data_IF_202627767054
#
_entry.id   IF_202627767054
#
_cell.length_a   1.000
_cell.length_b   1.000
_cell.length_c   1.000
_cell.angle_alpha   90.00
_cell.angle_beta   90.00
_cell.angle_gamma   90.00
#
_symmetry.space_group_name_H-M   'P 1'
#
loop_
_entity.id
_entity.type
_entity.pdbx_description
1 polymer ?
#
# COMPACT_ATOMS: atom_id res chain seq x y z
N UNK A 1 3.91 61.03 -23.84
CA UNK A 1 2.35 61.40 -23.29
C UNK A 1 1.80 60.53 -21.99
N UNK A 2 2.17 61.41 -20.86
CA UNK A 2 2.25 60.77 -19.54
C UNK A 2 0.43 60.48 -19.04
N UNK A 3 0.41 58.94 -18.42
CA UNK A 3 -0.74 58.46 -17.79
C UNK A 3 -0.60 58.53 -16.40
N UNK A 4 -1.15 60.00 -15.57
CA UNK A 4 -0.99 60.11 -14.17
C UNK A 4 -2.23 59.33 -13.69
N UNK A 5 -1.31 59.04 -12.30
CA UNK A 5 -2.47 58.17 -11.22
C UNK A 5 -3.33 59.59 -10.87
N UNK A 6 -4.73 58.64 -10.53
CA UNK A 6 -5.89 59.40 -10.23
C UNK A 6 -5.61 59.09 -8.35
N UNK A 7 -5.25 60.24 -7.47
CA UNK A 7 -5.07 59.59 -5.50
C UNK A 7 -6.67 60.28 -5.67
N UNK A 8 -7.33 59.01 -4.75
CA UNK A 8 -8.75 59.59 -4.08
C UNK A 8 -8.64 60.15 -2.60
N UNK A 9 -8.96 61.51 -2.48
CA UNK A 9 -8.74 62.44 -1.24
C UNK A 9 -10.02 62.09 -0.73
N UNK A 10 -9.66 61.39 0.74
CA UNK A 10 -11.08 61.38 1.40
C UNK A 10 -11.32 62.70 2.06
N UNK A 11 -12.79 62.96 2.75
CA UNK A 11 -13.29 64.46 3.10
C UNK A 11 -12.87 64.63 4.40
N UNK A 12 -12.88 66.11 4.95
CA UNK A 12 -12.29 66.39 6.01
C UNK A 12 -13.53 66.56 6.87
N UNK A 13 -13.87 65.65 7.97
CA UNK A 13 -15.10 65.79 8.75
C UNK A 13 -14.86 66.44 10.03
N UNK A 14 -15.36 67.94 10.22
CA UNK A 14 -15.32 68.94 11.01
C UNK A 14 -16.03 68.96 12.30
N UNK A 15 -16.16 69.50 13.22
CA UNK A 15 -16.56 69.78 14.75
C UNK A 15 -17.02 68.86 15.58
N UNK A 16 -16.05 68.49 17.00
CA UNK A 16 -16.63 68.88 18.11
C UNK A 16 -17.76 68.04 18.58
N UNK A 17 -17.43 67.29 19.64
CA UNK A 17 -18.17 66.79 20.79
C UNK A 17 -17.35 66.51 21.55
N UNK A 18 -17.55 66.94 22.94
CA UNK A 18 -16.08 66.87 24.02
C UNK A 18 -16.92 65.37 24.96
N UNK A 19 -16.09 64.74 24.76
CA UNK A 19 -16.61 63.25 25.61
C UNK A 19 -15.78 63.28 26.82
N UNK A 20 -16.10 62.76 28.08
CA UNK A 20 -15.22 63.19 29.30
C UNK A 20 -14.50 61.79 29.51
N UNK A 21 -13.23 61.77 30.21
CA UNK A 21 -12.63 60.64 30.15
C UNK A 21 -13.13 59.35 30.78
N UNK A 22 -13.13 58.48 30.45
CA UNK A 22 -13.56 57.34 30.58
C UNK A 22 -11.98 56.55 32.18
N UNK A 23 -13.10 56.20 33.15
CA UNK A 23 -12.30 55.59 34.30
C UNK A 23 -11.25 54.56 34.08
N UNK A 24 -9.37 54.35 34.13
CA UNK A 24 -8.75 53.70 34.07
C UNK A 24 -9.27 52.72 34.71
N UNK A 25 -9.92 51.59 34.12
CA UNK A 25 -9.78 50.11 34.95
C UNK A 25 -8.72 49.54 34.61
N UNK A 26 -8.63 48.69 36.00
CA UNK A 26 -6.68 48.44 35.87
C UNK A 26 -6.89 46.87 34.86
N UNK A 27 -6.16 46.81 33.72
CA UNK A 27 -5.95 45.55 32.60
C UNK A 27 -4.83 45.15 33.88
N UNK A 28 -5.12 44.17 34.37
CA UNK A 28 -4.28 43.30 34.59
C UNK A 28 -5.04 41.94 34.57
N UNK A 29 -5.53 41.50 33.23
CA UNK A 29 -5.69 40.08 32.97
C UNK A 29 -4.75 39.25 33.17
N UNK A 30 -4.39 38.21 33.81
CA UNK A 30 -3.75 37.22 33.80
C UNK A 30 -3.83 36.59 32.56
N UNK A 31 -2.59 36.64 31.92
CA UNK A 31 -2.30 36.10 30.42
C UNK A 31 -2.09 34.53 31.29
N UNK A 32 -3.14 33.62 30.00
CA UNK A 32 -3.15 32.16 30.57
C UNK A 32 -1.58 31.49 30.10
N UNK A 33 -0.81 31.59 30.75
CA UNK A 33 0.35 30.55 30.12
C UNK A 33 0.06 28.98 29.84
N UNK A 34 -0.69 29.38 28.54
CA UNK A 34 -0.57 28.10 27.48
C UNK A 34 0.41 28.12 26.27
N UNK A 35 1.79 27.54 26.71
CA UNK A 35 2.37 27.52 25.55
C UNK A 35 1.95 26.53 24.36
N UNK A 36 1.16 27.41 23.18
CA UNK A 36 1.08 26.98 22.16
C UNK A 36 2.11 25.76 21.52
N UNK A 37 2.54 24.61 21.65
CA UNK A 37 3.33 24.12 20.89
C UNK A 37 3.00 23.83 19.43
N UNK A 38 3.40 24.86 18.99
CA UNK A 38 3.22 24.92 17.54
C UNK A 38 3.55 23.51 16.54
N UNK A 39 2.78 22.57 16.87
CA UNK A 39 2.86 21.83 15.81
C UNK A 39 3.09 21.30 14.36
N UNK A 40 3.95 21.66 14.19
CA UNK A 40 4.83 21.93 12.59
C UNK A 40 4.30 20.84 12.28
N UNK A 41 3.52 20.35 11.34
CA UNK A 41 2.85 18.98 10.57
C UNK A 41 3.68 19.83 9.74
N UNK A 42 4.94 18.08 9.59
CA UNK A 42 5.91 18.09 8.03
C UNK A 42 4.90 17.41 7.45
N UNK A 43 4.64 17.72 6.35
CA UNK A 43 4.08 17.23 5.11
C UNK A 43 5.21 17.50 4.19
N UNK A 44 5.60 16.08 4.31
CA UNK A 44 6.05 15.35 2.93
C UNK A 44 5.54 15.49 1.41
N UNK A 45 6.53 15.57 0.77
CA UNK A 45 5.65 15.64 -0.80
C UNK A 45 5.88 14.32 -1.18
N UNK A 46 4.10 14.14 -1.22
CA UNK A 46 3.55 12.71 -1.85
C UNK A 46 3.51 12.63 -3.65
N UNK A 47 4.36 11.76 -4.34
CA UNK A 47 3.74 11.63 -5.90
C UNK A 47 3.11 10.64 -5.93
N UNK A 48 1.73 11.14 -6.66
CA UNK A 48 0.98 10.43 -7.50
C UNK A 48 1.09 10.35 -8.48
N UNK A 49 0.73 8.40 -8.42
CA UNK A 49 1.40 8.02 -10.56
C UNK A 49 -0.40 7.52 -10.35
N UNK A 50 -1.12 7.50 -11.36
CA UNK A 50 -2.12 7.13 -11.93
C UNK A 50 -2.66 6.83 -13.58
N UNK A 51 -3.78 6.15 -13.75
CA UNK A 51 -3.77 5.36 -14.77
C UNK A 51 -2.37 3.92 -15.29
N UNK A 52 -2.46 3.54 -16.56
CA UNK A 52 -1.57 2.41 -16.86
C UNK A 52 -0.26 2.12 -16.75
N UNK A 53 0.25 3.37 -16.46
CA UNK A 53 1.62 3.43 -16.26
C UNK A 53 1.92 2.67 -14.89
N UNK A 54 1.09 3.21 -14.01
CA UNK A 54 1.23 2.72 -12.75
C UNK A 54 0.33 1.05 -12.52
N UNK A 55 -0.28 0.74 -12.97
CA UNK A 55 -0.71 -0.72 -13.20
C UNK A 55 0.86 -1.62 -13.53
N UNK A 56 1.30 -0.96 -14.30
CA UNK A 56 2.52 -1.81 -15.19
C UNK A 56 3.91 -1.76 -14.06
N UNK A 57 3.88 -0.41 -13.69
CA UNK A 57 4.88 -0.63 -12.49
C UNK A 57 4.40 -1.54 -11.40
N UNK A 58 3.56 -1.91 -10.68
CA UNK A 58 2.73 -2.40 -10.02
C UNK A 58 3.19 -4.18 -9.98
N UNK A 59 2.51 -4.37 -11.81
CA UNK A 59 2.72 -5.61 -12.28
C UNK A 59 4.20 -6.06 -12.51
N UNK A 60 5.64 -5.35 -12.74
CA UNK A 60 6.77 -5.22 -12.68
C UNK A 60 7.45 -5.88 -11.35
N UNK A 61 6.80 -5.38 -10.40
CA UNK A 61 7.04 -5.75 -9.10
C UNK A 61 6.86 -6.50 -8.60
N UNK A 62 5.67 -7.15 -8.94
CA UNK A 62 4.78 -8.15 -8.49
C UNK A 62 5.42 -9.71 -9.77
N UNK A 63 5.70 -9.26 -10.91
CA UNK A 63 6.83 -10.52 -11.71
C UNK A 63 7.94 -10.51 -11.13
N UNK A 64 8.94 -9.91 -10.69
CA UNK A 64 9.91 -9.70 -10.30
C UNK A 64 10.17 -10.30 -8.38
N UNK A 65 9.32 -10.69 -7.66
CA UNK A 65 9.34 -10.91 -6.56
C UNK A 65 9.13 -12.72 -6.74
N UNK A 66 7.45 -12.89 -7.74
CA UNK A 66 7.20 -14.10 -7.97
C UNK A 66 8.20 -15.43 -8.56
N UNK A 67 8.83 -14.28 -9.84
CA UNK A 67 10.19 -15.25 -10.09
C UNK A 67 11.00 -15.71 -9.36
N UNK A 68 11.61 -14.82 -8.39
CA UNK A 68 12.56 -15.14 -7.12
C UNK A 68 12.06 -16.57 -6.58
N UNK A 69 10.63 -16.26 -6.09
CA UNK A 69 10.47 -17.24 -5.34
C UNK A 69 9.59 -18.55 -5.85
N UNK A 70 9.59 -18.84 -7.40
CA UNK A 70 9.18 -19.94 -8.28
C UNK A 70 10.01 -21.09 -8.24
N UNK A 71 11.48 -20.15 -8.44
CA UNK A 71 12.24 -21.58 -8.48
C UNK A 71 12.79 -22.27 -7.41
N UNK A 72 11.81 -22.63 -6.23
CA UNK A 72 11.51 -22.91 -4.63
C UNK A 72 10.61 -23.99 -4.72
N UNK A 73 9.64 -23.80 -6.19
CA UNK A 73 8.69 -24.70 -5.80
C UNK A 73 8.86 -26.14 -5.82
N UNK A 74 8.13 -27.30 -5.81
CA UNK A 74 8.18 -28.32 -5.54
C UNK A 74 9.54 -29.24 -5.55
N UNK A 75 9.20 -30.62 -5.26
CA UNK A 75 10.16 -31.39 -4.77
C UNK A 75 11.83 -31.10 -5.63
N UNK A 76 11.99 -30.78 -6.80
CA UNK A 76 12.77 -30.14 -7.11
C UNK A 76 13.10 -28.83 -7.06
N UNK A 77 12.90 -27.58 -6.12
CA UNK A 77 13.06 -26.65 -5.94
C UNK A 77 14.69 -26.30 -6.00
N UNK A 78 15.11 -25.55 -6.33
CA UNK A 78 16.22 -24.91 -6.13
C UNK A 78 16.52 -23.83 -4.97
N UNK A 79 17.95 -24.28 -4.99
CA UNK A 79 18.21 -23.20 -3.33
C UNK A 79 18.18 -21.59 -3.97
N UNK A 80 17.60 -20.67 -3.41
CA UNK A 80 17.89 -19.53 -3.28
C UNK A 80 19.01 -18.65 -2.38
N UNK A 81 20.30 -18.14 -2.70
CA UNK A 81 20.94 -17.59 -1.90
C UNK A 81 20.54 -16.15 -1.65
N UNK A 82 20.86 -15.69 -0.49
CA UNK A 82 20.54 -14.39 -0.41
C UNK A 82 21.59 -13.66 0.47
N UNK A 83 21.89 -12.49 -0.27
CA UNK A 83 22.91 -11.68 -0.09
C UNK A 83 22.13 -10.96 1.82
N UNK A 84 23.25 -11.21 2.85
CA UNK A 84 22.91 -10.26 4.18
C UNK A 84 24.16 -10.33 5.10
N UNK A 85 24.56 -8.82 5.79
CA UNK A 85 25.34 -8.19 6.05
C UNK A 85 26.52 -8.78 6.71
N UNK A 86 26.52 -9.92 7.22
CA UNK A 86 27.45 -10.93 7.57
C UNK A 86 27.70 -11.85 6.84
N UNK A 87 26.63 -12.98 6.28
CA UNK A 87 26.86 -14.39 5.94
C UNK A 87 25.78 -14.67 4.48
N UNK A 88 26.19 -15.00 3.68
CA UNK A 88 24.69 -15.75 2.59
C UNK A 88 23.77 -16.51 3.28
N UNK A 89 23.24 -16.97 3.00
CA UNK A 89 21.92 -17.60 3.12
C UNK A 89 21.51 -18.12 2.28
N UNK A 90 21.70 -19.42 2.78
CA UNK A 90 21.39 -20.68 1.33
C UNK A 90 19.37 -20.55 2.03
N UNK A 91 18.95 -20.77 1.56
CA UNK A 91 17.10 -20.86 1.34
C UNK A 91 16.46 -21.60 0.56
N UNK A 92 15.52 -22.25 1.08
CA UNK A 92 14.46 -22.82 0.19
C UNK A 92 12.75 -22.64 0.58
N UNK A 93 12.81 -21.98 1.59
CA UNK A 93 11.53 -21.43 2.16
C UNK A 93 10.99 -20.00 0.83
N UNK A 94 9.74 -20.16 0.71
CA UNK A 94 9.22 -18.90 -0.25
C UNK A 94 9.18 -17.91 0.86
N UNK A 95 8.51 -18.26 2.13
CA UNK A 95 8.07 -16.89 2.92
C UNK A 95 9.44 -16.30 3.04
N UNK A 96 10.28 -16.52 3.66
CA UNK A 96 11.98 -16.05 3.51
C UNK A 96 12.07 -15.20 2.63
N UNK A 97 12.18 -15.85 1.28
CA UNK A 97 12.80 -15.14 -0.10
C UNK A 97 11.82 -14.08 0.08
N UNK A 98 10.40 -13.97 -0.22
CA UNK A 98 9.44 -13.24 -0.20
C UNK A 98 10.01 -11.72 0.68
N UNK A 99 10.50 -12.00 2.03
CA UNK A 99 10.33 -10.52 2.92
C UNK A 99 11.79 -10.36 2.92
N UNK A 100 12.55 -10.93 1.90
CA UNK A 100 13.78 -10.51 1.84
C UNK A 100 14.14 -9.35 0.37
N UNK A 101 13.18 -9.57 -0.12
CA UNK A 101 12.96 -8.91 -1.35
C UNK A 101 12.84 -7.15 -1.18
N UNK A 102 13.54 -6.33 -1.51
CA UNK A 102 13.03 -5.30 -1.61
C UNK A 102 13.60 -4.53 -2.93
N UNK A 103 12.66 -3.68 -3.40
CA UNK A 103 13.18 -2.80 -4.99
C UNK A 103 13.11 -2.01 -4.57
N UNK A 104 14.05 -0.62 -5.64
CA UNK A 104 14.71 0.43 -5.16
C UNK A 104 13.41 1.45 -5.94
N UNK A 105 12.32 1.50 -6.80
CA UNK A 105 11.30 1.85 -7.36
C UNK A 105 10.24 1.47 -6.29
N UNK A 106 9.96 2.52 -6.24
CA UNK A 106 8.50 2.94 -4.54
C UNK A 106 7.21 2.40 -5.21
N UNK A 107 7.00 2.24 -6.91
CA UNK A 107 5.66 1.53 -7.41
C UNK A 107 6.13 -0.03 -7.19
N UNK A 108 7.02 -0.36 -8.17
CA UNK A 108 7.21 -1.92 -7.91
C UNK A 108 7.64 -2.63 -6.49
N UNK A 109 7.87 -2.03 -5.63
CA UNK A 109 8.39 -2.24 -4.10
C UNK A 109 6.81 -2.51 -3.61
N UNK A 110 5.85 -1.43 -3.47
CA UNK A 110 4.88 -1.65 -3.58
C UNK A 110 3.85 -2.60 -4.03
N UNK A 111 4.11 -3.32 -5.30
CA UNK A 111 3.63 -4.30 -6.29
C UNK A 111 4.40 -5.34 -5.25
N UNK A 112 5.21 -5.69 -5.06
CA UNK A 112 6.34 -6.93 -3.82
C UNK A 112 5.25 -7.08 -2.76
N UNK A 113 5.10 -5.63 -1.40
CA UNK A 113 4.39 -5.59 -0.27
C UNK A 113 3.26 -6.78 -0.65
N UNK A 114 2.21 -6.44 -1.66
CA UNK A 114 1.01 -7.22 -1.81
C UNK A 114 1.53 -8.67 -2.00
N UNK A 115 2.23 -8.90 -2.23
CA UNK A 115 2.67 -10.44 -2.23
C UNK A 115 3.28 -11.25 -0.67
N UNK A 116 4.00 -9.81 -0.36
CA UNK A 116 4.86 -10.25 0.80
C UNK A 116 3.26 -10.70 1.73
N UNK A 117 2.43 -9.78 1.72
CA UNK A 117 1.48 -9.50 2.52
C UNK A 117 0.49 -11.06 2.76
N UNK A 118 0.29 -11.58 1.42
CA UNK A 118 -0.60 -12.73 0.94
C UNK A 118 0.45 -14.02 1.09
N UNK A 119 1.54 -13.98 1.48
CA UNK A 119 2.37 -14.80 1.86
C UNK A 119 2.38 -14.94 3.39
N UNK A 120 2.43 -14.01 4.18
CA UNK A 120 2.32 -13.68 5.38
C UNK A 120 1.12 -14.05 6.08
N UNK A 121 0.07 -14.06 5.27
CA UNK A 121 -1.13 -14.32 5.67
C UNK A 121 -1.52 -15.90 5.56
N UNK A 122 -0.91 -16.70 4.34
CA UNK A 122 -0.90 -17.98 3.61
C UNK A 122 -0.42 -18.65 5.00
N UNK A 123 0.85 -18.43 4.93
CA UNK A 123 2.33 -19.30 6.35
C UNK A 123 1.04 -19.23 7.20
N UNK A 124 0.75 -18.03 8.03
CA UNK A 124 0.02 -17.76 9.50
C UNK A 124 -1.42 -19.03 9.05
N UNK A 125 -1.80 -19.13 8.52
CA UNK A 125 -3.22 -20.26 8.31
C UNK A 125 -2.95 -21.37 8.31
N UNK A 126 -2.15 -21.82 7.29
CA UNK A 126 -1.90 -23.16 6.46
C UNK A 126 -0.47 -23.72 6.94
N UNK A 127 0.27 -22.88 7.08
CA UNK A 127 1.82 -23.27 7.09
C UNK A 127 2.53 -23.88 6.08
N UNK A 128 1.78 -23.85 4.76
CA UNK A 128 2.71 -24.61 3.08
C UNK A 128 1.14 -23.83 2.18
N UNK A 129 1.80 -23.94 1.07
CA UNK A 129 1.57 -23.33 -0.18
C UNK A 129 1.65 -21.92 -0.28
N UNK A 130 2.13 -21.33 0.02
CA UNK A 130 2.94 -20.08 0.26
C UNK A 130 3.82 -19.59 -0.91
N UNK A 131 4.20 -20.40 -1.75
CA UNK A 131 4.67 -20.29 -2.57
C UNK A 131 4.05 -20.88 -4.13
N UNK A 132 3.14 -21.13 -4.34
CA UNK A 132 1.53 -21.61 -5.16
C UNK A 132 0.40 -20.50 -4.57
N UNK A 133 0.53 -19.71 -3.62
CA UNK A 133 -0.22 -18.58 -3.52
C UNK A 133 0.09 -17.60 -4.06
N UNK A 134 1.67 -17.24 -3.87
CA UNK A 134 2.32 -16.39 -4.74
C UNK A 134 2.02 -16.08 -6.26
N UNK A 135 2.61 -17.77 -7.05
CA UNK A 135 2.40 -17.95 -8.23
C UNK A 135 0.66 -17.58 -8.80
N UNK A 136 -0.01 -18.52 -8.60
CA UNK A 136 -1.77 -18.00 -8.81
C UNK A 136 -2.01 -16.22 -8.81
N UNK A 137 -1.43 -16.11 -7.60
CA UNK A 137 -1.89 -14.47 -7.31
C UNK A 137 -0.96 -13.62 -8.86
N UNK A 138 0.30 -13.92 -9.32
CA UNK A 138 1.23 -13.61 -10.07
C UNK A 138 -0.04 -13.36 -11.10
N UNK A 139 -0.52 -14.78 -11.84
CA UNK A 139 -1.01 -15.27 -12.92
C UNK A 139 -2.62 -14.55 -13.02
N UNK A 140 -3.44 -14.33 -11.85
CA UNK A 140 -4.80 -13.49 -11.91
C UNK A 140 -4.21 -12.20 -12.09
N UNK A 141 -3.35 -12.00 -11.58
CA UNK A 141 -2.78 -10.17 -12.06
C UNK A 141 -2.83 -9.88 -13.02
N UNK A 142 -1.85 -10.57 -13.95
CA UNK A 142 -1.52 -10.74 -14.73
C UNK A 142 -2.92 -10.96 -16.42
N UNK A 143 -3.39 -11.70 -16.29
CA UNK A 143 -4.39 -12.10 -16.82
C UNK A 143 -5.47 -11.34 -16.94
N UNK A 144 -5.92 -10.49 -15.36
CA UNK A 144 -6.74 -9.63 -15.17
C UNK A 144 -6.60 -8.58 -15.57
N UNK A 145 -5.33 -7.93 -15.65
CA UNK A 145 -4.70 -6.72 -16.13
C UNK A 145 -4.49 -6.59 -17.49
N UNK A 146 -4.60 -7.83 -18.30
CA UNK A 146 -5.02 -7.66 -19.96
C UNK A 146 -6.09 -7.73 -20.41
N UNK A 147 -7.33 -8.55 -19.53
CA UNK A 147 -8.94 -8.18 -19.65
C UNK A 147 -9.44 -6.79 -19.25
N UNK A 148 -8.84 -5.67 -18.42
CA UNK A 148 -9.07 -4.42 -18.24
C UNK A 148 -8.04 -3.67 -19.15
N UNK A 149 -7.14 -4.32 -19.92
CA UNK A 149 -6.84 -3.03 -21.02
C UNK A 149 -7.83 -3.61 -22.41
N UNK A 150 -8.25 -4.68 -22.08
CA UNK A 150 -9.30 -5.09 -23.29
C UNK A 150 -10.81 -4.66 -23.21
N UNK A 151 -10.70 -3.19 -22.01
CA UNK A 151 -12.41 -2.38 -21.63
C UNK A 151 -12.95 -3.71 -20.48
N UNK A 152 -12.61 -4.36 -20.20
CA UNK A 152 -13.53 -5.17 -19.19
C UNK A 152 -13.25 -4.64 -17.71
N UNK A 153 -14.64 -4.59 -17.46
CA UNK A 153 -14.89 -4.04 -16.01
C UNK A 153 -14.15 -4.34 -14.49
N UNK A 154 -13.37 -3.65 -13.90
CA UNK A 154 -12.39 -4.75 -13.01
C UNK A 154 -13.50 -4.90 -11.88
N UNK A 155 -14.09 -4.26 -11.32
CA UNK A 155 -14.94 -4.60 -10.84
C UNK A 155 -16.30 -5.90 -10.66
N UNK A 156 -16.59 -6.26 -12.15
CA UNK A 156 -17.03 -7.11 -12.30
C UNK A 156 -16.56 -8.47 -12.55
N UNK A 157 -15.29 -8.13 -13.39
CA UNK A 157 -14.27 -9.37 -12.82
C UNK A 157 -13.69 -9.79 -11.50
N UNK A 158 -13.57 -8.86 -11.08
CA UNK A 158 -13.11 -9.29 -9.49
C UNK A 158 -14.52 -10.57 -8.38
N UNK A 159 -15.82 -9.75 -9.45
CA UNK A 159 -17.03 -10.47 -8.92
C UNK A 159 -17.24 -11.92 -9.66
N UNK A 160 -16.41 -12.06 -10.51
CA UNK A 160 -16.34 -13.35 -11.37
C UNK A 160 -15.80 -13.91 -10.31
N UNK A 161 -14.41 -14.00 -10.84
CA UNK A 161 -13.10 -14.41 -10.17
C UNK A 161 -13.60 -15.19 -8.74
N UNK A 162 -14.46 -14.46 -7.74
CA UNK A 162 -14.94 -14.73 -6.23
C UNK A 162 -15.80 -15.63 -6.33
N UNK A 163 -16.50 -15.60 -7.23
CA UNK A 163 -18.14 -16.96 -7.67
C UNK A 163 -17.24 -17.91 -7.97
N UNK A 164 -16.11 -17.65 -8.88
CA UNK A 164 -15.55 -19.02 -9.56
C UNK A 164 -14.53 -19.58 -8.09
N UNK A 165 -14.45 -18.70 -7.52
CA UNK A 165 -13.26 -19.19 -6.29
C UNK A 165 -14.25 -19.96 -5.14
N UNK A 166 -15.17 -19.81 -5.37
CA UNK A 166 -16.77 -20.49 -3.93
C UNK A 166 -16.94 -21.70 -4.44
N UNK A 167 -16.90 -21.96 -5.96
CA UNK A 167 -17.50 -23.32 -6.49
C UNK A 167 -16.34 -23.91 -6.71
N UNK A 168 -15.26 -23.57 -6.86
CA UNK A 168 -14.20 -24.25 -6.74
C UNK A 168 -13.54 -25.21 -5.36
N UNK A 169 -13.85 -24.00 -4.94
CA UNK A 169 -13.97 -24.40 -3.29
C UNK A 169 -14.68 -25.48 -3.03
N UNK A 170 -16.22 -25.25 -3.81
CA UNK A 170 -17.07 -26.47 -3.16
C UNK A 170 -16.28 -27.88 -3.44
N UNK A 171 -15.98 -28.22 -4.63
CA UNK A 171 -15.52 -29.51 -5.41
C UNK A 171 -14.24 -29.62 -4.98
N UNK A 172 -13.44 -29.09 -4.42
CA UNK A 172 -12.17 -29.47 -3.30
C UNK A 172 -12.74 -30.32 -2.30
N UNK A 173 -13.66 -29.52 -1.20
CA UNK A 173 -14.01 -30.45 -0.40
C UNK A 173 -14.87 -31.82 -0.36
N UNK A 174 -15.27 -31.29 -1.71
CA UNK A 174 -16.14 -33.06 -2.00
C UNK A 174 -15.07 -34.67 -2.62
N UNK A 175 -13.71 -33.89 -3.23
CA UNK A 175 -12.63 -34.46 -3.21
C UNK A 175 -11.79 -34.91 -2.42
N UNK A 176 -11.71 -33.76 -0.78
CA UNK A 176 -10.75 -33.94 0.11
C UNK A 176 -11.09 -35.55 0.71
N UNK A 177 -10.41 -36.01 0.99
CA UNK A 177 -10.34 -37.36 1.72
C UNK A 177 -10.11 -37.21 3.22
N UNK A 178 -10.37 -37.14 4.58
CA UNK A 178 -10.86 -37.34 5.90
C UNK A 178 -9.68 -38.06 6.43
N UNK A 179 -8.32 -37.30 7.07
CA UNK A 179 -7.38 -38.20 7.99
C UNK A 179 -7.79 -38.66 9.17
N UNK A 180 -8.07 -39.79 9.54
CA UNK A 180 -8.55 -40.22 10.50
C UNK A 180 -7.89 -41.42 11.03
N UNK A 181 -6.95 -42.16 10.87
CA UNK A 181 -5.93 -42.98 11.15
C UNK A 181 -4.13 -42.70 11.34
N UNK A 182 -3.68 -43.19 12.49
CA UNK A 182 -2.07 -42.69 12.18
C UNK A 182 -1.63 -43.76 11.07
N UNK A 183 -1.88 -44.28 10.39
CA UNK A 183 -1.65 -45.28 8.79
C UNK A 183 -1.27 -43.79 8.12
N UNK A 184 -2.35 -43.02 7.59
CA UNK A 184 -2.89 -42.05 7.04
C UNK A 184 -1.64 -40.99 7.33
N UNK A 185 -0.96 -40.89 8.42
CA UNK A 185 0.06 -39.90 8.79
C UNK A 185 1.23 -40.06 8.01
N UNK A 186 1.57 -41.28 8.24
CA UNK A 186 2.86 -42.12 7.80
C UNK A 186 2.91 -42.18 6.92
N UNK A 187 2.77 -41.15 5.96
CA UNK A 187 2.95 -41.27 4.64
C UNK A 187 3.89 -40.32 4.20
#
# INVERSE_FOLDING_TARGET
>A
MSLTTASFAAPACSSSSSWPPLPRWPCRLPRPARGCRRLAVRADVKVISSGDACRRGLAAGIHKLADAVSVTLGPKGRNVVIDQDDVPKVINDGVTIAKAIELPNSLEHAGAMLLQEIATKTNSTVGDGTTTAIILAREIISLGLLAVANGANPVALRKGIDKAVHELLGILKTKSIPVSTKEDIKG
#
